data_IF_307367292385
#
_entry.id   IF_307367292385
#
_cell.length_a   1.000
_cell.length_b   1.000
_cell.length_c   1.000
_cell.angle_alpha   90.00
_cell.angle_beta   90.00
_cell.angle_gamma   90.00
#
_symmetry.space_group_name_H-M   'P 1'
#
loop_
_entity.id
_entity.type
_entity.pdbx_description
1 polymer ?
#
# COMPACT_ATOMS: atom_id res chain seq x y z
N UNK A 1 2.98 2.46 13.70
CA UNK A 1 3.63 1.80 12.54
C UNK A 1 4.12 3.35 12.09
N UNK A 2 5.56 3.11 11.80
CA UNK A 2 6.32 4.03 10.86
C UNK A 2 6.57 3.60 9.38
N UNK A 3 6.55 4.44 8.87
CA UNK A 3 7.07 4.29 6.93
C UNK A 3 7.89 4.88 6.65
N UNK A 4 8.82 4.94 6.07
CA UNK A 4 9.51 5.41 5.22
C UNK A 4 9.19 5.71 4.16
N UNK A 5 8.69 7.08 3.40
CA UNK A 5 8.15 7.45 2.15
C UNK A 5 8.45 8.34 1.87
N UNK A 6 9.16 9.01 0.33
CA UNK A 6 9.61 9.67 -0.06
C UNK A 6 11.09 10.50 0.60
N UNK A 7 12.03 9.24 1.35
CA UNK A 7 12.96 9.74 2.52
C UNK A 7 12.61 10.62 3.56
N UNK A 8 11.21 10.23 3.83
CA UNK A 8 10.19 10.77 5.15
C UNK A 8 9.95 9.88 5.95
N UNK A 9 9.90 10.39 7.33
CA UNK A 9 8.90 9.52 7.83
C UNK A 9 7.80 9.83 8.34
N UNK A 10 6.93 8.82 7.58
CA UNK A 10 5.32 8.70 7.97
C UNK A 10 4.80 8.00 9.19
N UNK A 11 3.53 8.37 9.14
CA UNK A 11 2.85 6.94 10.57
C UNK A 11 1.66 6.40 9.40
N UNK A 12 1.50 5.18 9.64
CA UNK A 12 0.15 4.20 9.22
C UNK A 12 -0.68 4.76 10.24
N UNK A 13 -2.34 5.07 9.54
CA UNK A 13 -3.74 5.65 10.32
C UNK A 13 -4.44 4.49 10.26
N UNK A 14 -4.32 3.84 9.20
CA UNK A 14 -4.93 2.54 9.35
C UNK A 14 -4.88 1.85 7.70
N UNK A 15 -6.23 0.90 7.35
CA UNK A 15 -6.79 1.08 6.10
C UNK A 15 -8.21 0.90 6.28
N UNK A 16 -8.23 2.10 4.83
CA UNK A 16 -10.14 2.31 4.78
C UNK A 16 -10.38 1.91 3.03
N UNK A 17 -11.39 1.59 3.24
CA UNK A 17 -12.42 1.47 1.97
C UNK A 17 -12.13 2.79 1.34
N UNK A 18 -11.80 3.35 0.04
CA UNK A 18 -11.26 4.26 0.22
C UNK A 18 -12.04 4.57 -1.70
N UNK A 19 -12.81 5.44 -2.01
CA UNK A 19 -13.30 5.76 -3.27
C UNK A 19 -12.59 6.67 -3.97
N UNK A 20 -12.12 6.95 -5.48
CA UNK A 20 -10.96 6.79 -6.34
C UNK A 20 -11.59 8.35 -6.72
N UNK A 21 -12.70 8.34 -6.23
CA UNK A 21 -13.22 9.72 -7.01
C UNK A 21 -14.09 9.17 -8.48
N UNK A 22 -14.10 7.94 -8.97
CA UNK A 22 -14.73 7.08 -9.89
C UNK A 22 -15.50 6.15 -9.56
N UNK A 23 -16.01 6.33 -8.33
CA UNK A 23 -16.93 5.10 -7.41
C UNK A 23 -16.29 3.73 -7.30
N UNK A 24 -15.15 3.57 -8.13
CA UNK A 24 -14.16 2.23 -7.77
C UNK A 24 -13.70 2.60 -6.78
N UNK A 25 -14.07 1.58 -5.63
CA UNK A 25 -13.67 1.62 -3.84
C UNK A 25 -12.79 0.66 -3.90
N UNK A 26 -11.22 0.81 -3.05
CA UNK A 26 -10.48 0.16 -2.88
C UNK A 26 -9.79 -0.03 -1.06
N UNK A 27 -9.44 -1.23 -0.45
CA UNK A 27 -9.34 -0.87 0.35
C UNK A 27 -7.52 -0.04 0.30
N UNK A 28 -7.14 0.81 0.85
CA UNK A 28 -5.98 1.73 1.08
C UNK A 28 -5.45 2.07 2.12
N UNK A 29 -4.25 2.03 2.24
CA UNK A 29 -3.40 2.93 3.62
C UNK A 29 -3.19 3.63 3.64
N UNK A 30 -4.00 4.27 4.90
CA UNK A 30 -3.55 6.18 4.76
C UNK A 30 -3.10 6.25 5.66
N UNK A 31 -1.90 6.84 5.20
CA UNK A 31 -0.52 7.87 5.96
C UNK A 31 -0.24 9.14 6.40
N UNK A 32 0.10 9.29 7.28
CA UNK A 32 0.12 10.88 8.30
C UNK A 32 1.47 11.23 7.82
N UNK A 33 2.05 12.51 7.12
CA UNK A 33 3.74 12.79 7.86
C UNK A 33 3.76 13.12 8.92
N UNK A 34 5.47 12.41 9.76
CA UNK A 34 5.58 12.48 11.11
C UNK A 34 5.43 14.28 11.45
N UNK A 35 6.20 14.68 10.93
CA UNK A 35 6.44 16.11 11.24
C UNK A 35 5.65 17.22 9.94
N UNK A 36 5.38 18.04 10.82
CA UNK A 36 4.49 19.41 9.91
C UNK A 36 5.49 19.68 9.03
N UNK A 37 4.84 20.23 7.71
CA UNK A 37 5.64 21.33 6.80
C UNK A 37 6.06 22.76 7.03
N UNK A 38 5.62 23.12 8.00
CA UNK A 38 5.53 24.45 8.56
C UNK A 38 4.18 25.00 8.88
N UNK A 39 4.11 26.49 9.41
CA UNK A 39 2.85 26.84 9.93
C UNK A 39 2.41 27.30 8.13
N UNK A 40 0.69 27.41 7.71
CA UNK A 40 0.05 28.26 6.64
C UNK A 40 -1.13 28.58 7.35
N UNK A 41 -1.60 29.06 6.13
CA UNK A 41 -3.18 29.67 6.32
C UNK A 41 -4.00 28.28 5.85
N UNK A 42 -5.08 28.06 6.46
CA UNK A 42 -5.93 26.87 5.89
C UNK A 42 -6.60 27.63 4.58
N UNK A 43 -7.33 28.92 4.16
CA UNK A 43 -7.82 29.54 3.38
C UNK A 43 -7.00 31.01 2.96
N UNK A 44 -6.95 31.46 1.93
CA UNK A 44 -6.12 33.02 2.23
C UNK A 44 -7.22 33.98 1.64
N UNK A 45 -8.34 33.46 1.35
CA UNK A 45 -9.83 33.92 1.28
C UNK A 45 -10.66 33.87 2.34
N UNK A 46 -9.98 33.78 3.46
CA UNK A 46 -11.18 33.20 4.68
C UNK A 46 -12.57 33.00 4.59
N UNK A 47 -12.81 31.88 3.85
CA UNK A 47 -13.72 30.82 3.36
C UNK A 47 -13.32 29.49 3.77
N UNK A 48 -14.24 28.30 4.34
CA UNK A 48 -14.05 27.30 4.62
C UNK A 48 -15.45 26.82 3.55
N UNK A 49 -15.80 27.14 3.00
CA UNK A 49 -17.09 26.07 2.15
C UNK A 49 -16.90 25.54 0.71
N UNK A 50 -15.59 25.43 0.68
CA UNK A 50 -15.43 24.55 -0.44
C UNK A 50 -15.71 24.88 -2.19
N UNK A 51 -16.68 26.08 -2.18
CA UNK A 51 -16.87 26.74 -3.26
C UNK A 51 -16.16 26.61 -4.16
N UNK A 52 -14.24 26.58 -3.81
CA UNK A 52 -13.72 26.06 -4.62
C UNK A 52 -12.72 25.61 -3.52
N UNK A 53 -11.59 24.41 -3.45
CA UNK A 53 -11.04 23.74 -3.00
C UNK A 53 -10.02 24.96 -2.33
N UNK A 54 -9.87 24.53 -1.33
CA UNK A 54 -9.24 25.74 -0.37
C UNK A 54 -7.83 26.03 -0.46
N UNK A 55 -6.99 26.66 -0.48
CA UNK A 55 -5.69 27.58 -0.79
C UNK A 55 -4.98 26.21 -0.34
N UNK A 56 -4.77 26.12 1.12
CA UNK A 56 -3.96 24.86 1.57
C UNK A 56 -3.79 23.66 0.83
N UNK A 57 -4.99 23.19 0.33
CA UNK A 57 -5.28 21.92 -0.34
C UNK A 57 -4.88 22.16 -1.86
N UNK A 58 -4.80 23.13 -2.53
CA UNK A 58 -4.73 23.71 -4.19
C UNK A 58 -2.68 23.25 -3.61
N UNK A 59 -2.71 24.24 -2.39
CA UNK A 59 -0.62 23.87 -2.13
C UNK A 59 -0.28 22.67 -2.36
N UNK A 60 -1.23 21.77 -1.21
CA UNK A 60 -0.25 20.64 -1.28
C UNK A 60 -0.48 19.91 -2.20
N UNK A 61 -1.55 19.81 -3.62
CA UNK A 61 -1.55 18.81 -4.26
C UNK A 61 -0.67 19.79 -5.77
N UNK A 62 -0.78 20.72 -5.88
CA UNK A 62 0.61 21.29 -6.27
C UNK A 62 1.60 21.90 -6.55
N UNK A 63 1.89 22.34 -5.53
CA UNK A 63 3.48 22.71 -4.77
C UNK A 63 4.22 21.84 -4.00
N UNK A 64 3.23 20.99 -3.13
CA UNK A 64 4.08 19.80 -2.25
C UNK A 64 3.94 18.30 -3.21
N UNK A 65 2.96 18.30 -3.39
CA UNK A 65 2.87 17.41 -4.44
C UNK A 65 3.84 16.78 -5.22
N UNK A 66 4.57 18.21 -5.89
CA UNK A 66 5.54 18.23 -7.26
C UNK A 66 7.03 18.12 -6.86
N UNK A 67 6.95 18.47 -5.41
CA UNK A 67 8.07 18.31 -4.39
C UNK A 67 8.41 16.60 -4.25
N UNK A 68 7.67 15.55 -4.39
CA UNK A 68 7.61 14.36 -3.82
C UNK A 68 8.84 14.08 -5.23
N UNK A 69 9.46 13.03 -4.71
CA UNK A 69 10.07 12.00 -6.14
C UNK A 69 8.89 11.43 -6.81
N UNK A 70 8.98 11.33 -7.78
CA UNK A 70 8.49 10.63 -9.04
C UNK A 70 7.89 9.32 -8.67
N UNK A 71 8.49 8.22 -7.93
CA UNK A 71 8.12 7.16 -7.39
C UNK A 71 7.27 7.36 -6.10
N UNK A 72 7.02 8.58 -5.47
CA UNK A 72 6.34 8.95 -4.27
C UNK A 72 5.33 9.27 -5.00
N UNK A 73 5.17 9.69 -5.93
CA UNK A 73 3.91 10.35 -6.69
C UNK A 73 2.92 9.12 -7.17
N UNK A 74 3.71 8.21 -7.56
CA UNK A 74 3.18 7.29 -8.21
C UNK A 74 2.40 6.35 -7.25
N UNK A 75 3.03 5.90 -5.82
CA UNK A 75 2.41 5.59 -4.93
C UNK A 75 1.40 6.30 -4.22
N UNK A 76 1.10 7.04 -4.74
CA UNK A 76 0.02 8.08 -4.48
C UNK A 76 -1.30 8.02 -5.43
N UNK A 77 -2.47 7.02 -4.41
CA UNK A 77 -3.67 7.22 -5.22
C UNK A 77 -4.77 8.52 -4.94
N UNK A 78 -5.24 8.92 -6.21
CA UNK A 78 -6.65 9.90 -5.58
C UNK A 78 -7.48 9.23 -4.66
N UNK A 79 -8.30 9.87 -4.03
CA UNK A 79 -9.38 9.97 -2.92
C UNK A 79 -10.38 10.91 -2.72
N UNK A 80 -11.12 10.57 -2.78
CA UNK A 80 -12.85 10.93 -1.93
C UNK A 80 -12.24 11.40 -1.12
N UNK A 81 -12.26 12.80 -0.61
CA UNK A 81 -12.31 12.94 0.90
C UNK A 81 -13.72 13.55 1.39
N UNK A 82 -14.44 13.27 2.19
CA UNK A 82 -15.74 13.96 2.51
C UNK A 82 -15.20 15.15 3.49
N UNK A 83 -16.18 16.22 3.04
CA UNK A 83 -15.56 17.44 3.60
C UNK A 83 -17.13 17.79 4.68
N UNK A 84 -17.98 17.01 5.21
CA UNK A 84 -18.60 16.93 5.95
C UNK A 84 -18.47 17.63 7.76
N UNK A 85 -19.30 18.80 7.95
CA UNK A 85 -18.64 19.50 8.99
C UNK A 85 -19.81 19.70 9.95
N UNK A 86 -19.34 19.85 11.23
CA UNK A 86 -20.33 19.82 12.55
C UNK A 86 -20.10 21.49 13.23
N UNK A 87 -21.05 21.82 13.92
CA UNK A 87 -20.99 23.02 15.24
C UNK A 87 -20.98 22.08 16.66
N UNK A 88 -20.01 21.82 16.94
CA UNK A 88 -19.84 21.08 18.41
C UNK A 88 -20.98 21.86 19.19
N UNK A 89 -21.63 21.24 20.17
CA UNK A 89 -22.46 21.88 20.90
C UNK A 89 -22.19 21.65 22.26
N UNK A 90 -22.12 22.74 23.09
CA UNK A 90 -21.55 23.14 24.26
C UNK A 90 -22.83 22.38 25.13
N UNK A 91 -23.68 22.00 25.13
CA UNK A 91 -24.82 21.87 25.94
C UNK A 91 -24.51 20.05 26.45
N UNK A 92 -24.33 19.65 27.48
CA UNK A 92 -24.02 18.53 28.67
C UNK A 92 -24.47 16.77 28.10
N UNK A 93 -24.56 16.53 26.58
CA UNK A 93 -24.52 15.16 26.30
C UNK A 93 -23.59 15.13 25.34
N UNK A 94 -22.61 14.35 25.41
CA UNK A 94 -21.67 13.44 25.12
C UNK A 94 -21.37 13.50 23.50
N UNK A 95 -21.18 14.62 23.18
CA UNK A 95 -21.65 15.00 20.98
C UNK A 95 -20.46 15.23 20.47
N UNK A 96 -19.56 15.21 21.07
CA UNK A 96 -18.00 15.75 20.24
C UNK A 96 -17.21 13.97 20.60
N UNK A 97 -17.96 12.76 20.82
CA UNK A 97 -16.87 11.90 20.16
C UNK A 97 -16.30 11.41 18.94
N UNK A 98 -15.08 10.96 19.09
CA UNK A 98 -14.47 10.58 17.72
C UNK A 98 -15.45 9.60 16.25
N UNK A 99 -16.57 9.51 17.15
CA UNK A 99 -17.41 8.34 16.43
C UNK A 99 -18.37 9.16 15.63
N UNK A 100 -18.71 10.37 16.92
CA UNK A 100 -19.80 11.18 16.02
C UNK A 100 -18.58 12.48 15.01
N UNK A 101 -17.96 12.60 15.68
CA UNK A 101 -16.78 13.25 14.14
C UNK A 101 -16.98 12.67 12.99
N UNK A 102 -16.41 11.49 13.16
CA UNK A 102 -16.48 10.22 11.88
C UNK A 102 -18.05 10.42 11.15
N UNK A 103 -19.20 10.11 11.84
CA UNK A 103 -20.13 10.06 11.22
C UNK A 103 -20.40 11.40 10.27
N UNK A 104 -20.38 12.62 11.13
CA UNK A 104 -20.87 13.93 10.69
C UNK A 104 -19.74 14.79 9.33
N UNK A 105 -18.71 14.25 9.39
CA UNK A 105 -17.51 14.48 8.48
C UNK A 105 -17.81 13.68 7.16
N UNK A 106 -18.44 12.47 7.16
CA UNK A 106 -19.14 11.52 5.98
C UNK A 106 -20.54 12.30 5.26
N UNK A 107 -21.20 12.93 6.00
CA UNK A 107 -22.43 13.30 5.71
C UNK A 107 -22.51 13.90 4.34
N UNK A 108 -23.32 12.97 3.34
CA UNK A 108 -23.24 13.85 2.05
C UNK A 108 -24.59 14.80 2.03
N UNK A 109 -25.04 14.86 2.87
CA UNK A 109 -26.13 15.50 3.00
C UNK A 109 -26.75 16.41 4.34
N UNK A 110 -26.78 17.88 3.95
CA UNK A 110 -26.86 18.25 5.71
C UNK A 110 -28.36 18.86 5.79
N UNK A 111 -29.39 18.28 6.86
CA UNK A 111 -30.37 18.16 7.36
C UNK A 111 -30.99 19.30 8.39
N UNK A 112 -29.85 19.69 9.37
CA UNK A 112 -29.93 20.87 10.10
C UNK A 112 -29.13 22.34 10.20
N UNK A 113 -29.66 23.23 10.57
CA UNK A 113 -28.56 24.72 10.92
C UNK A 113 -27.05 24.08 11.22
N UNK A 114 -27.14 23.48 12.26
CA UNK A 114 -25.88 23.05 12.46
C UNK A 114 -24.54 21.97 12.23
N UNK A 115 -25.36 21.88 10.70
CA UNK A 115 -24.31 20.63 10.04
C UNK A 115 -24.04 21.61 9.05
N UNK A 116 -23.14 21.22 8.18
CA UNK A 116 -22.05 21.89 7.17
C UNK A 116 -22.78 21.92 5.83
N UNK A 117 -23.50 22.67 5.38
CA UNK A 117 -24.08 23.34 4.20
C UNK A 117 -25.50 23.45 3.76
N UNK A 118 -25.85 23.30 4.16
CA UNK A 118 -27.21 22.27 3.82
C UNK A 118 -27.50 21.88 1.98
N UNK A 119 -26.35 21.21 1.90
CA UNK A 119 -26.57 20.78 0.91
C UNK A 119 -25.97 21.72 -0.43
N UNK A 120 -25.88 22.92 0.35
CA UNK A 120 -25.78 23.78 -1.11
C UNK A 120 -24.34 23.87 -1.66
N UNK A 121 -22.90 23.53 -0.87
CA UNK A 121 -21.66 23.04 -1.28
C UNK A 121 -21.36 21.90 -1.25
N UNK A 122 -20.22 21.54 -2.09
CA UNK A 122 -19.78 20.35 -2.16
C UNK A 122 -19.35 19.30 -1.01
N UNK A 123 -19.88 18.30 -0.92
CA UNK A 123 -19.61 17.39 0.24
C UNK A 123 -18.33 16.32 0.26
N UNK A 124 -17.68 16.65 -0.95
CA UNK A 124 -16.90 15.81 -0.73
C UNK A 124 -15.74 16.22 -2.25
N UNK A 125 -14.69 16.16 -2.17
CA UNK A 125 -13.44 16.67 -2.89
C UNK A 125 -12.80 15.34 -3.79
N UNK A 126 -12.00 15.05 -4.39
CA UNK A 126 -11.32 14.23 -4.86
C UNK A 126 -9.80 15.07 -5.31
N UNK A 127 -8.60 14.14 -4.88
CA UNK A 127 -7.45 14.39 -4.65
C UNK A 127 -6.63 13.37 -3.92
N UNK A 128 -5.04 13.79 -4.11
CA UNK A 128 -4.01 13.21 -3.40
C UNK A 128 -3.80 13.37 -2.43
N UNK A 129 -3.37 14.59 -2.08
CA UNK A 129 -3.18 15.00 -0.64
C UNK A 129 -4.42 15.75 -0.07
N UNK A 130 -3.95 15.99 1.44
CA UNK A 130 -5.37 16.64 2.26
C UNK A 130 -4.68 16.61 3.47
N UNK A 131 -5.51 16.72 4.58
CA UNK A 131 -5.06 16.62 6.07
C UNK A 131 -5.98 15.85 6.72
N UNK A 132 -5.58 15.80 8.08
CA UNK A 132 -6.18 14.58 8.88
C UNK A 132 -7.46 15.18 9.04
N UNK A 133 -8.93 14.00 9.58
CA UNK A 133 -9.94 13.93 10.05
C UNK A 133 -9.64 14.33 11.75
N UNK A 134 -10.47 15.27 12.17
CA UNK A 134 -11.14 14.55 13.42
C UNK A 134 -10.60 13.66 14.07
N UNK A 135 -12.14 13.20 13.45
CA UNK A 135 -11.99 11.20 13.83
C UNK A 135 -10.57 10.54 14.07
N UNK A 136 -9.82 10.92 12.86
CA UNK A 136 -8.34 10.22 12.71
C UNK A 136 -7.61 10.70 14.01
N UNK A 137 -7.39 11.75 14.61
CA UNK A 137 -6.83 12.24 15.82
C UNK A 137 -7.62 11.80 16.92
N UNK A 138 -9.10 11.52 16.73
CA UNK A 138 -9.61 10.38 18.00
C UNK A 138 -9.78 9.24 18.17
N UNK A 139 -9.06 8.85 16.85
CA UNK A 139 -8.97 7.34 16.95
C UNK A 139 -7.47 6.97 17.36
N UNK A 140 -6.77 7.77 17.47
CA UNK A 140 -5.41 7.63 17.73
C UNK A 140 -5.10 7.29 18.99
N UNK A 141 -5.49 7.05 19.86
CA UNK A 141 -5.22 6.37 21.15
C UNK A 141 -6.87 6.09 21.41
N UNK A 142 -6.69 4.89 22.27
CA UNK A 142 -7.84 4.61 22.42
C UNK A 142 -8.48 5.10 23.96
N UNK A 143 -7.87 5.40 24.70
CA UNK A 143 -8.14 6.42 25.55
C UNK A 143 -9.36 7.60 25.64
N UNK A 144 -9.10 8.06 24.12
CA UNK A 144 -9.96 9.21 23.32
C UNK A 144 -11.05 8.90 22.69
N UNK A 145 -11.35 7.09 22.64
CA UNK A 145 -12.55 6.79 21.92
C UNK A 145 -13.77 7.16 22.02
N UNK A 146 -14.53 7.55 23.45
CA UNK A 146 -15.17 7.52 24.16
C UNK A 146 -15.55 8.93 24.54
N UNK A 147 -14.46 9.91 24.43
CA UNK A 147 -14.44 10.84 25.67
C UNK A 147 -14.78 12.48 24.24
N UNK A 148 -15.25 13.57 24.88
CA UNK A 148 -15.62 14.55 23.92
C UNK A 148 -14.14 14.68 24.08
N UNK A 149 -14.00 14.77 22.35
CA UNK A 149 -12.46 15.80 21.92
C UNK A 149 -12.32 17.31 21.76
N UNK A 150 -13.54 18.03 21.56
CA UNK A 150 -13.74 18.67 21.37
C UNK A 150 -13.66 20.24 22.87
N UNK A 151 -12.85 20.92 22.85
CA UNK A 151 -12.99 22.12 24.06
C UNK A 151 -13.24 21.63 25.42
N UNK A 152 -12.96 20.31 25.65
CA UNK A 152 -13.35 19.82 27.25
C UNK A 152 -11.79 20.02 28.06
N UNK A 153 -11.80 19.98 29.40
CA UNK A 153 -10.78 19.52 30.29
C UNK A 153 -10.05 18.26 30.58
N UNK A 154 -11.50 17.41 30.15
CA UNK A 154 -11.32 15.86 30.49
C UNK A 154 -10.40 14.85 29.37
N UNK A 155 -9.48 15.84 28.61
CA UNK A 155 -9.11 14.95 27.33
C UNK A 155 -7.79 14.63 28.03
N UNK A 156 -7.24 15.58 28.48
CA UNK A 156 -5.45 15.48 29.32
C UNK A 156 -5.21 13.90 29.18
N UNK A 157 -6.02 13.27 30.07
CA UNK A 157 -6.00 12.07 30.30
C UNK A 157 -5.75 11.12 28.80
N UNK A 158 -6.33 11.81 27.48
CA UNK A 158 -6.32 10.77 26.25
C UNK A 158 -4.84 11.59 25.25
N UNK A 159 -4.66 12.84 25.65
CA UNK A 159 -3.94 13.09 24.74
C UNK A 159 -2.06 12.66 25.41
N UNK A 160 -1.97 12.26 26.53
CA UNK A 160 -1.14 11.32 27.03
C UNK A 160 -0.65 10.41 25.83
N UNK A 161 -1.45 9.54 25.56
CA UNK A 161 -1.31 8.34 24.98
C UNK A 161 -1.82 9.00 23.18
N UNK A 162 -2.21 9.79 23.40
CA UNK A 162 -2.30 9.97 21.79
C UNK A 162 -1.07 10.02 20.85
N UNK A 163 -0.82 9.08 19.98
CA UNK A 163 0.28 9.02 18.99
C UNK A 163 0.46 10.45 17.43
N UNK A 164 -0.82 11.29 17.03
CA UNK A 164 -0.86 12.09 16.60
C UNK A 164 -0.93 13.51 17.72
N UNK A 165 -0.62 13.04 18.50
CA UNK A 165 -0.29 15.02 19.25
C UNK A 165 0.67 15.36 19.68
N UNK A 166 0.67 16.54 19.03
CA UNK A 166 1.86 17.11 18.83
C UNK A 166 1.88 18.85 19.84
N UNK A 167 2.60 18.14 21.24
CA UNK A 167 2.69 19.45 22.16
C UNK A 167 2.80 20.53 21.79
N UNK A 168 3.74 20.81 20.29
CA UNK A 168 4.47 22.40 19.86
C UNK A 168 3.37 23.18 19.10
N UNK A 169 2.64 22.61 18.83
CA UNK A 169 1.67 23.60 17.87
C UNK A 169 0.70 22.89 17.12
N UNK A 170 -0.36 24.50 17.03
CA UNK A 170 -1.60 23.94 16.60
C UNK A 170 -1.31 23.37 15.34
N UNK A 171 -2.38 22.22 15.00
CA UNK A 171 -2.28 21.64 13.26
C UNK A 171 -3.32 21.70 12.90
N UNK A 172 -3.60 22.11 11.77
CA UNK A 172 -4.90 22.19 10.90
C UNK A 172 -5.27 20.41 10.97
N UNK A 173 -7.00 20.59 10.47
CA UNK A 173 -7.54 19.39 9.99
C UNK A 173 -8.89 19.80 9.34
N UNK A 174 -9.27 18.38 8.50
CA UNK A 174 -9.32 19.38 6.71
C UNK A 174 -11.09 19.26 7.82
N UNK A 175 -11.86 18.90 8.20
CA UNK A 175 -13.68 19.35 8.66
C UNK A 175 -13.28 20.61 8.98
N UNK A 176 -14.21 21.23 7.99
CA UNK A 176 -14.42 22.69 8.53
C UNK A 176 -15.51 22.77 9.99
N UNK A 177 -15.55 23.73 10.31
CA UNK A 177 -16.70 24.15 11.53
C UNK A 177 -17.76 24.96 11.22
N UNK A 178 -19.23 24.06 11.19
CA UNK A 178 -19.86 24.45 10.57
C UNK A 178 -20.70 25.61 10.94
N UNK A 179 -20.62 26.00 12.07
CA UNK A 179 -20.90 27.00 12.66
C UNK A 179 -20.49 28.79 12.12
N UNK A 180 -19.93 28.26 10.90
CA UNK A 180 -18.97 29.70 10.74
C UNK A 180 -18.44 29.20 9.37
N UNK A 181 -18.70 30.15 8.25
CA UNK A 181 -18.14 29.73 7.17
C UNK A 181 -16.44 30.47 7.04
N UNK A 182 -15.78 31.03 8.03
CA UNK A 182 -14.78 31.76 8.41
C UNK A 182 -13.66 30.50 9.74
N UNK A 183 -14.15 29.39 10.05
CA UNK A 183 -13.31 28.57 10.99
C UNK A 183 -12.98 27.38 10.10
N UNK A 184 -11.98 26.95 10.63
CA UNK A 184 -12.30 25.23 10.36
C UNK A 184 -11.23 24.64 11.58
N UNK A 185 -11.38 23.43 11.50
CA UNK A 185 -10.93 22.54 12.87
C UNK A 185 -9.54 22.73 13.25
N UNK A 186 -8.83 22.35 14.41
CA UNK A 186 -7.15 21.85 14.37
C UNK A 186 -7.14 21.55 15.65
N UNK A 187 -6.15 20.57 15.85
CA UNK A 187 -5.53 20.03 17.03
C UNK A 187 -4.69 20.93 17.56
N UNK A 188 -5.01 21.50 18.84
CA UNK A 188 -4.40 22.28 19.64
C UNK A 188 -3.13 21.93 20.41
N UNK A 189 -2.18 22.92 20.73
CA UNK A 189 -0.96 22.97 21.33
C UNK A 189 -1.02 21.90 22.75
N UNK A 190 -2.61 22.28 23.22
CA UNK A 190 -2.84 21.62 24.45
C UNK A 190 -3.65 20.18 23.63
N UNK A 191 -3.84 19.83 22.99
CA UNK A 191 -4.23 18.29 22.17
C UNK A 191 -5.80 18.49 22.61
N UNK A 192 -6.15 19.68 22.44
CA UNK A 192 -7.75 19.52 22.32
C UNK A 192 -8.08 19.69 20.72
N UNK A 193 -9.11 19.21 20.08
CA UNK A 193 -9.70 19.70 18.85
C UNK A 193 -10.24 21.05 19.66
N UNK A 194 -10.33 22.09 18.73
CA UNK A 194 -10.64 23.43 18.79
C UNK A 194 -10.87 23.83 17.10
N UNK A 195 -10.84 25.15 16.88
CA UNK A 195 -11.41 25.73 15.84
C UNK A 195 -10.30 27.12 15.71
N UNK A 196 -9.91 27.34 14.67
CA UNK A 196 -9.55 29.12 14.34
C UNK A 196 -10.13 29.56 12.72
N UNK A 197 -9.95 31.02 12.77
CA UNK A 197 -9.67 31.62 11.51
C UNK A 197 -9.44 30.81 10.11
N UNK A 198 -9.36 30.65 9.09
CA UNK A 198 -9.08 30.16 8.13
C UNK A 198 -7.97 31.02 7.56
N UNK A 199 -8.14 32.41 7.57
CA UNK A 199 -7.89 33.33 6.56
C UNK A 199 -7.02 34.29 7.45
N UNK A 200 -6.59 34.02 8.81
CA UNK A 200 -5.54 34.92 9.49
C UNK A 200 -4.52 34.16 9.78
N UNK A 201 -5.14 32.77 10.46
CA UNK A 201 -4.65 31.65 11.57
C UNK A 201 -3.53 31.48 11.12
N UNK A 202 -1.82 31.16 11.27
CA UNK A 202 -1.59 29.57 10.54
C UNK A 202 -1.12 28.52 11.74
N UNK A 203 -1.90 27.47 11.22
CA UNK A 203 -1.11 26.47 12.11
C UNK A 203 -0.29 25.61 11.11
N UNK A 204 0.07 24.25 11.69
CA UNK A 204 1.26 23.81 11.31
C UNK A 204 0.44 22.52 10.23
N UNK A 205 1.15 22.03 9.24
CA UNK A 205 0.37 21.43 8.37
C UNK A 205 1.13 20.03 8.46
N UNK A 206 0.50 19.07 8.57
CA UNK A 206 1.03 17.47 8.59
C UNK A 206 0.07 17.04 7.49
N UNK A 207 0.60 16.77 5.71
CA UNK A 207 -0.15 15.95 4.68
C UNK A 207 -0.61 15.02 5.38
N UNK A 208 -1.22 14.04 4.50
CA UNK A 208 -1.93 13.11 4.45
C UNK A 208 -2.39 12.38 3.42
N UNK A 209 -2.02 11.46 2.97
CA UNK A 209 -2.43 10.36 1.77
C UNK A 209 -2.73 9.16 1.79
N UNK A 210 -3.58 8.71 0.37
CA UNK A 210 -4.10 7.36 0.46
C UNK A 210 -3.05 6.69 -0.42
N UNK A 211 -2.02 5.33 0.19
CA UNK A 211 -1.52 4.53 -0.77
C UNK A 211 -2.54 4.31 -1.94
N UNK A 212 -1.73 3.73 -3.02
CA UNK A 212 -2.48 2.82 -4.04
C UNK A 212 -2.49 1.30 -3.34
N UNK A 213 -3.94 0.65 -4.16
CA UNK A 213 -3.61 -1.04 -4.00
C UNK A 213 -2.38 -1.42 -4.21
N UNK A 214 -1.67 -1.06 -4.80
CA UNK A 214 -0.48 -1.74 -5.63
C UNK A 214 0.77 -1.45 -4.73
N UNK A 215 -0.03 -0.60 -3.70
CA UNK A 215 1.85 -0.51 -3.15
C UNK A 215 2.01 -1.55 -1.48
N UNK A 216 3.42 -2.35 -1.31
CA UNK A 216 3.55 -3.38 -0.98
C UNK A 216 4.75 -2.69 0.18
N UNK A 217 4.52 -3.10 1.26
CA UNK A 217 5.99 -3.17 2.08
C UNK A 217 7.37 -4.03 1.43
N UNK A 218 8.50 -3.52 1.36
CA UNK A 218 9.25 -4.20 0.71
C UNK A 218 10.87 -4.78 1.56
N UNK A 219 10.45 -4.30 2.83
CA UNK A 219 11.45 -4.25 4.12
C UNK A 219 10.85 -3.25 5.58
N UNK A 220 11.71 -3.13 6.38
CA UNK A 220 11.78 -2.64 7.69
C UNK A 220 10.48 -3.67 8.45
N UNK A 221 10.22 -3.24 9.72
CA UNK A 221 9.77 -3.74 10.85
C UNK A 221 8.20 -2.96 11.30
N UNK A 222 8.43 -1.82 10.86
CA UNK A 222 7.44 -0.78 10.98
C UNK A 222 7.86 -0.07 12.34
N UNK A 223 8.93 -0.30 13.14
CA UNK A 223 9.48 0.75 14.18
C UNK A 223 10.05 2.11 14.05
N UNK A 224 10.10 3.11 15.07
CA UNK A 224 10.84 4.37 14.56
C UNK A 224 12.16 4.18 14.38
N UNK A 225 12.98 3.16 14.38
CA UNK A 225 14.33 2.96 14.57
C UNK A 225 14.73 2.25 12.84
N UNK A 226 13.49 1.14 12.32
CA UNK A 226 13.24 0.82 11.12
C UNK A 226 12.17 0.56 10.68
N UNK A 227 11.69 1.93 10.09
CA UNK A 227 10.36 2.21 9.45
C UNK A 227 10.27 0.87 8.56
N UNK A 228 8.97 0.56 8.37
CA UNK A 228 8.66 -0.04 6.63
C UNK A 228 8.91 0.63 5.60
N UNK A 229 9.99 0.13 5.02
CA UNK A 229 10.18 0.18 3.58
C UNK A 229 8.71 -0.08 2.68
N UNK A 230 8.34 0.93 1.95
CA UNK A 230 7.10 0.65 0.88
C UNK A 230 8.11 0.85 -0.71
N UNK A 231 6.90 0.27 -1.90
CA UNK A 231 7.39 0.46 -3.28
C UNK A 231 6.31 0.14 -3.64
N UNK A 232 6.17 -0.04 -5.12
CA UNK A 232 5.17 -0.16 -6.27
C UNK A 232 5.86 -1.87 -6.18
N UNK A 233 4.27 -2.26 -6.33
CA UNK A 233 4.86 -3.84 -6.88
C UNK A 233 4.88 -3.01 -8.81
N UNK A 234 5.74 -3.32 -8.83
CA UNK A 234 6.40 -2.82 -10.39
C UNK A 234 6.31 -4.28 -10.82
N UNK A 235 4.71 -4.32 -11.73
CA UNK A 235 4.45 -4.95 -12.66
C UNK A 235 5.46 -4.19 -14.51
N UNK A 236 6.12 -5.61 -14.47
CA UNK A 236 6.43 -5.05 -15.54
C UNK A 236 5.42 -4.53 -16.34
N UNK A 237 5.90 -4.28 -18.22
CA UNK A 237 5.23 -3.72 -19.23
C UNK A 237 4.50 -4.68 -19.78
N UNK A 238 4.56 -6.24 -19.10
CA UNK A 238 3.52 -7.15 -19.75
C UNK A 238 2.11 -7.17 -19.06
N UNK A 239 2.32 -6.39 -17.80
CA UNK A 239 1.05 -6.82 -16.48
C UNK A 239 1.00 -7.39 -15.59
N UNK A 240 1.91 -8.94 -15.73
CA UNK A 240 2.52 -9.67 -15.25
C UNK A 240 2.22 -8.78 -13.20
N UNK A 241 2.29 -9.88 -12.42
CA UNK A 241 2.18 -9.68 -10.66
C UNK A 241 3.47 -9.79 -10.87
N UNK A 242 4.21 -8.95 -10.02
CA UNK A 242 5.52 -8.83 -9.45
C UNK A 242 5.79 -10.53 -8.54
N UNK A 243 6.71 -11.15 -8.68
CA UNK A 243 6.81 -12.31 -7.79
C UNK A 243 7.24 -12.19 -6.37
N UNK A 244 6.54 -12.78 -5.44
CA UNK A 244 5.92 -12.47 -3.77
C UNK A 244 7.10 -13.58 -3.20
N UNK A 245 8.15 -13.34 -2.54
CA UNK A 245 9.17 -13.95 -1.70
C UNK A 245 8.69 -14.36 -0.39
N UNK A 246 8.91 -15.89 -0.18
CA UNK A 246 8.81 -15.86 1.65
C UNK A 246 10.21 -15.36 2.40
N UNK A 247 10.47 -15.49 3.58
CA UNK A 247 11.47 -15.17 3.92
C UNK A 247 12.32 -16.04 3.54
N UNK A 248 12.30 -17.29 3.33
CA UNK A 248 13.60 -18.04 3.14
C UNK A 248 13.93 -17.92 1.86
N UNK A 249 13.86 -17.43 1.19
CA UNK A 249 13.45 -17.79 -0.63
C UNK A 249 14.66 -16.61 -0.84
N UNK A 250 15.62 -17.30 -2.02
CA UNK A 250 16.41 -16.07 -2.53
C UNK A 250 16.05 -16.32 -4.20
N UNK A 251 15.70 -14.78 -4.44
CA UNK A 251 15.51 -14.44 -5.61
C UNK A 251 16.82 -14.98 -6.62
N UNK A 252 16.67 -15.80 -7.54
CA UNK A 252 18.18 -15.84 -8.41
C UNK A 252 17.86 -15.87 -9.82
N UNK A 253 18.71 -15.57 -10.93
CA UNK A 253 18.64 -15.62 -12.41
C UNK A 253 19.83 -16.34 -12.57
N UNK A 254 20.00 -17.18 -13.91
CA UNK A 254 21.18 -17.79 -14.75
C UNK A 254 21.52 -17.35 -15.68
N UNK A 255 22.86 -17.69 -15.57
CA UNK A 255 24.17 -16.70 -16.07
C UNK A 255 24.39 -17.63 -16.96
N UNK A 256 23.98 -17.60 -18.24
CA UNK A 256 24.66 -18.29 -19.58
C UNK A 256 25.87 -18.10 -19.74
N UNK A 257 26.68 -17.13 -19.15
CA UNK A 257 27.72 -16.93 -19.72
C UNK A 257 28.75 -17.54 -18.69
N UNK A 258 28.31 -17.81 -17.57
CA UNK A 258 29.37 -18.36 -16.08
C UNK A 258 28.42 -19.99 -16.37
N UNK A 259 27.07 -20.23 -16.71
CA UNK A 259 26.68 -21.11 -16.45
C UNK A 259 26.10 -21.88 -14.71
N UNK A 260 25.80 -20.60 -14.07
CA UNK A 260 25.98 -21.36 -12.52
C UNK A 260 24.65 -20.13 -12.32
N UNK A 261 24.00 -20.51 -10.96
CA UNK A 261 23.01 -19.78 -10.53
C UNK A 261 23.32 -18.45 -9.81
N UNK A 262 23.23 -17.08 -9.72
CA UNK A 262 23.25 -15.85 -9.36
C UNK A 262 22.60 -15.39 -8.98
N UNK A 263 22.17 -14.83 -6.94
CA UNK A 263 21.21 -13.59 -6.48
C UNK A 263 20.92 -12.79 -7.52
N UNK A 264 19.49 -13.12 -7.71
CA UNK A 264 19.01 -11.66 -8.76
C UNK A 264 18.92 -10.27 -7.63
N UNK A 265 18.97 -8.92 -8.13
CA UNK A 265 18.12 -8.30 -7.66
C UNK A 265 16.62 -8.36 -7.64
N UNK A 266 15.93 -8.25 -6.01
CA UNK A 266 15.31 -8.18 -5.71
C UNK A 266 14.23 -7.50 -6.16
N UNK A 267 14.52 -6.27 -6.07
CA UNK A 267 13.82 -4.82 -6.76
C UNK A 267 13.69 -4.79 -8.72
N UNK A 268 14.61 -5.59 -8.86
CA UNK A 268 14.31 -5.35 -10.17
C UNK A 268 15.15 -4.30 -11.29
N UNK A 269 15.81 -3.69 -10.10
CA UNK A 269 16.21 -2.30 -11.02
C UNK A 269 17.62 -2.43 -11.05
N UNK A 270 18.56 -3.36 -10.98
CA UNK A 270 19.55 -3.43 -11.52
C UNK A 270 19.54 -4.56 -12.97
N UNK A 271 19.93 -3.98 -14.13
CA UNK A 271 20.04 -5.10 -15.32
C UNK A 271 21.09 -5.79 -15.44
N UNK A 272 22.06 -5.94 -15.46
CA UNK A 272 23.23 -6.57 -14.77
C UNK A 272 22.51 -8.02 -14.10
N UNK A 273 21.58 -7.62 -13.00
CA UNK A 273 21.23 -9.02 -12.07
C UNK A 273 19.76 -8.67 -12.28
N UNK A 274 19.02 -8.68 -13.36
CA UNK A 274 17.73 -8.59 -13.24
C UNK A 274 17.22 -9.99 -12.79
N UNK A 275 15.90 -10.06 -12.32
CA UNK A 275 15.07 -11.16 -11.87
C UNK A 275 14.14 -11.91 -12.77
N UNK A 276 13.06 -10.78 -13.28
CA UNK A 276 12.40 -11.18 -14.02
C UNK A 276 12.08 -10.00 -14.90
N UNK A 277 11.45 -10.90 -16.66
CA UNK A 277 10.90 -9.97 -17.38
C UNK A 277 9.43 -10.73 -18.04
N UNK A 278 8.42 -10.67 -17.62
CA UNK A 278 7.83 -11.40 -18.59
C UNK A 278 7.30 -10.64 -19.74
N UNK A 279 7.85 -9.59 -20.41
CA UNK A 279 7.55 -8.94 -21.73
C UNK A 279 7.35 -10.11 -22.65
N UNK A 280 6.98 -9.77 -23.55
CA UNK A 280 7.18 -10.92 -25.12
C UNK A 280 8.24 -10.32 -26.25
N UNK A 281 8.83 -9.38 -25.55
CA UNK A 281 9.94 -8.36 -26.67
C UNK A 281 11.20 -7.66 -25.36
N UNK A 282 11.83 -7.41 -26.63
CA UNK A 282 13.09 -6.94 -25.72
C UNK A 282 14.34 -7.85 -25.16
N UNK A 283 15.39 -7.34 -24.46
CA UNK A 283 16.79 -8.06 -24.42
C UNK A 283 16.00 -9.01 -23.31
N UNK A 284 15.37 -8.93 -22.30
CA UNK A 284 14.62 -9.67 -21.12
C UNK A 284 13.60 -10.40 -21.66
N UNK A 285 13.17 -10.80 -22.75
CA UNK A 285 11.81 -11.26 -22.92
C UNK A 285 11.82 -12.45 -22.13
N UNK A 286 11.08 -13.15 -21.75
CA UNK A 286 10.14 -14.26 -21.20
C UNK A 286 11.12 -15.12 -20.23
N UNK A 287 11.96 -13.88 -19.51
CA UNK A 287 12.73 -14.06 -18.35
C UNK A 287 12.11 -14.21 -17.07
N UNK A 288 11.40 -15.58 -16.52
CA UNK A 288 10.86 -16.21 -15.83
C UNK A 288 11.56 -15.79 -14.49
N UNK A 289 10.38 -15.23 -13.31
CA UNK A 289 11.49 -15.43 -11.93
C UNK A 289 11.27 -16.29 -11.02
N UNK A 290 12.49 -16.67 -11.29
CA UNK A 290 13.45 -18.35 -10.33
C UNK A 290 13.30 -17.88 -8.92
N UNK A 291 13.28 -18.09 -8.11
CA UNK A 291 13.76 -18.46 -6.45
C UNK A 291 14.63 -19.56 -5.70
N UNK A 292 15.54 -19.82 -5.18
CA UNK A 292 15.67 -21.06 -4.41
C UNK A 292 15.56 -20.86 -2.87
N UNK A 293 15.49 -21.90 -2.04
CA UNK A 293 15.70 -22.44 -0.94
C UNK A 293 17.03 -22.91 -0.77
N UNK A 294 17.98 -23.10 0.29
CA UNK A 294 19.45 -23.31 0.45
C UNK A 294 18.96 -23.96 2.35
N UNK A 295 20.34 -24.60 2.12
CA UNK A 295 20.82 -25.23 3.74
C UNK A 295 20.88 -24.28 4.60
N UNK A 296 20.49 -24.42 5.91
CA UNK A 296 19.99 -23.39 6.74
C UNK A 296 21.42 -23.13 7.36
N UNK A 297 21.95 -23.53 7.47
CA UNK A 297 23.57 -23.13 7.36
C UNK A 297 24.02 -22.18 7.12
N UNK A 298 23.68 -21.76 5.20
CA UNK A 298 24.18 -20.68 4.72
C UNK A 298 22.82 -19.92 3.80
N UNK A 299 21.67 -20.46 4.43
CA UNK A 299 20.49 -18.56 4.09
C UNK A 299 21.04 -17.50 4.69
N UNK A 300 21.51 -17.03 5.68
CA UNK A 300 21.34 -16.06 6.14
C UNK A 300 23.27 -15.28 5.47
N UNK A 301 23.75 -16.01 4.69
CA UNK A 301 24.55 -15.98 4.26
C UNK A 301 24.09 -15.11 2.63
N UNK A 302 23.29 -16.01 1.91
CA UNK A 302 22.82 -15.51 1.04
C UNK A 302 21.50 -14.76 0.76
N UNK A 303 21.11 -14.57 2.45
CA UNK A 303 19.91 -13.48 1.81
C UNK A 303 21.03 -12.23 2.10
N UNK A 304 22.10 -11.97 2.95
CA UNK A 304 22.46 -10.51 2.83
C UNK A 304 23.57 -10.33 2.17
N UNK A 305 23.92 -11.13 0.69
CA UNK A 305 24.99 -11.13 0.09
C UNK A 305 24.19 -10.20 -1.33
N UNK A 306 25.16 -9.80 -1.80
CA UNK A 306 25.20 -8.66 -3.23
C UNK A 306 24.32 -9.30 -4.43
N UNK A 307 23.02 -8.88 -5.10
CA UNK A 307 22.95 -9.42 -6.50
C UNK A 307 24.43 -9.59 -7.13
N UNK A 308 24.44 -11.03 -8.07
CA UNK A 308 25.48 -10.83 -9.13
C UNK A 308 26.03 -12.32 -7.76
N UNK A 309 25.94 -11.98 -6.85
CA UNK A 309 26.87 -13.54 -6.24
C UNK A 309 26.20 -14.54 -6.55
N UNK A 310 27.27 -15.77 -6.84
CA UNK A 310 27.01 -17.22 -7.29
C UNK A 310 26.36 -18.02 -6.01
N UNK A 311 25.45 -18.73 -6.76
CA UNK A 311 24.31 -19.22 -5.38
C UNK A 311 25.42 -20.60 -5.78
N UNK A 312 25.74 -21.30 -4.65
CA UNK A 312 26.25 -23.10 -4.87
C UNK A 312 25.11 -24.10 -5.22
N UNK A 313 25.15 -24.65 -6.16
CA UNK A 313 24.43 -26.24 -6.21
C UNK A 313 24.22 -26.96 -5.48
N UNK A 314 25.47 -27.07 -4.90
CA UNK A 314 25.30 -27.99 -3.63
C UNK A 314 24.93 -27.41 -2.41
N UNK A 315 24.06 -26.30 -2.48
CA UNK A 315 23.71 -25.81 -1.06
C UNK A 315 22.08 -25.32 -0.78
N UNK A 316 21.71 -25.62 -2.40
CA UNK A 316 20.20 -25.36 -3.21
C UNK A 316 19.82 -26.83 -2.48
N UNK A 317 18.46 -26.49 -1.72
CA UNK A 317 17.80 -27.55 -1.53
C UNK A 317 16.39 -27.51 -2.33
N UNK A 318 16.15 -26.65 -3.07
CA UNK A 318 14.88 -26.36 -3.92
C UNK A 318 14.81 -25.37 -4.64
N UNK A 319 14.26 -25.75 -5.91
CA UNK A 319 14.19 -24.27 -7.00
C UNK A 319 12.79 -24.02 -7.67
N UNK A 320 12.55 -22.76 -7.61
CA UNK A 320 11.12 -22.66 -7.93
C UNK A 320 10.92 -21.62 -9.04
N UNK A 321 9.71 -21.29 -10.04
CA UNK A 321 9.54 -20.94 -10.65
C UNK A 321 7.84 -20.07 -10.00
N UNK A 322 8.15 -18.36 -10.58
CA UNK A 322 6.90 -17.75 -10.36
C UNK A 322 5.69 -17.69 -11.64
N UNK A 323 4.32 -18.08 -11.40
CA UNK A 323 3.58 -17.69 -12.19
C UNK A 323 2.61 -17.10 -12.07
N UNK A 324 2.82 -15.63 -12.39
CA UNK A 324 2.08 -14.77 -12.31
C UNK A 324 0.14 -14.91 -12.27
N UNK A 325 -0.75 -14.32 -12.26
CA UNK A 325 -1.82 -14.74 -12.25
C UNK A 325 -2.23 -14.01 -13.81
N UNK A 326 -2.89 -15.19 -14.59
CA UNK A 326 -3.08 -14.70 -15.90
C UNK A 326 -4.93 -15.20 -16.34
N UNK A 327 -5.03 -15.08 -16.95
CA UNK A 327 -6.71 -15.22 -17.76
C UNK A 327 -6.35 -16.14 -19.07
N UNK A 328 -6.60 -17.06 -19.40
CA UNK A 328 -6.65 -17.90 -20.57
C UNK A 328 -8.17 -18.29 -21.53
N UNK A 329 -7.88 -18.18 -22.76
CA UNK A 329 -8.90 -18.44 -23.11
C UNK A 329 -9.26 -20.06 -23.80
N UNK A 330 -10.01 -21.05 -23.12
CA UNK A 330 -10.33 -22.19 -23.12
C UNK A 330 -10.30 -22.94 -24.66
N UNK A 331 -9.26 -23.43 -24.88
CA UNK A 331 -8.96 -23.32 -26.79
C UNK A 331 -10.04 -24.28 -26.99
N UNK A 332 -10.40 -23.89 -27.94
CA UNK A 332 -11.74 -24.65 -29.13
C UNK A 332 -10.92 -25.62 -30.15
N UNK A 333 -11.11 -27.13 -29.85
CA UNK A 333 -10.16 -27.88 -30.94
C UNK A 333 -8.73 -28.14 -31.01
N UNK A 334 -8.08 -27.89 -30.08
CA UNK A 334 -7.02 -27.83 -30.08
C UNK A 334 -6.10 -26.37 -30.38
N UNK A 335 -6.68 -25.48 -30.28
CA UNK A 335 -6.52 -23.84 -30.67
C UNK A 335 -5.93 -23.80 -32.01
N UNK A 336 -7.08 -24.69 -32.99
CA UNK A 336 -6.57 -24.90 -34.65
C UNK A 336 -5.40 -25.87 -34.97
N UNK A 337 -4.41 -26.45 -33.74
CA UNK A 337 -3.91 -27.44 -33.85
C UNK A 337 -4.34 -29.04 -34.11
N UNK A 338 -3.78 -29.84 -33.59
CA UNK A 338 -4.37 -31.23 -33.89
C UNK A 338 -3.92 -31.50 -32.64
N UNK A 339 -4.91 -33.23 -32.07
CA UNK A 339 -4.44 -33.99 -30.32
C UNK A 339 -3.29 -33.88 -30.18
N UNK A 340 -2.35 -34.49 -31.47
CA UNK A 340 -0.71 -35.07 -31.64
C UNK A 340 0.05 -33.52 -31.17
N UNK A 341 -0.34 -32.30 -31.82
CA UNK A 341 0.54 -31.13 -31.89
C UNK A 341 -0.66 -29.81 -31.99
N UNK A 342 -1.17 -29.77 -30.54
CA UNK A 342 -2.06 -28.62 -30.36
C UNK A 342 -1.22 -27.06 -30.33
N UNK A 343 -2.12 -25.94 -30.91
CA UNK A 343 -1.04 -24.57 -31.03
C UNK A 343 -1.28 -24.17 -29.44
N UNK A 344 -0.26 -23.38 -29.10
CA UNK A 344 -0.55 -22.45 -27.80
C UNK A 344 -1.49 -21.91 -27.54
N UNK A 345 -1.89 -21.83 -26.43
CA UNK A 345 -3.35 -20.88 -25.74
C UNK A 345 -2.72 -19.48 -25.38
N UNK A 346 -3.29 -18.63 -25.78
CA UNK A 346 -3.44 -17.22 -25.43
C UNK A 346 -3.42 -16.78 -24.08
N UNK A 347 -2.63 -16.42 -23.14
CA UNK A 347 -2.72 -15.69 -21.92
C UNK A 347 -2.91 -14.12 -21.47
N UNK A 348 -3.54 -13.83 -21.18
CA UNK A 348 -3.10 -12.09 -20.43
C UNK A 348 -2.98 -12.22 -19.06
N UNK A 349 -1.59 -11.31 -18.60
CA UNK A 349 -1.92 -11.15 -17.47
C UNK A 349 -2.85 -10.40 -16.89
N UNK A 350 -3.42 -10.52 -15.65
CA UNK A 350 -4.39 -10.54 -14.65
C UNK A 350 -3.81 -9.42 -13.23
N UNK A 351 -4.78 -8.37 -13.32
CA UNK A 351 -4.62 -8.14 -11.64
C UNK A 351 -4.73 -8.95 -10.49
N UNK A 352 -4.95 -9.32 -8.94
CA UNK A 352 -5.14 -10.28 -8.43
C UNK A 352 -6.67 -9.80 -8.01
N UNK A 353 -7.24 -8.59 -8.23
CA UNK A 353 -9.11 -8.44 -8.30
C UNK A 353 -9.81 -8.90 -10.13
N UNK A 354 -9.13 -9.16 -10.62
CA UNK A 354 -9.27 -9.08 -11.93
C UNK A 354 -9.72 -10.11 -12.27
N UNK A 355 -10.41 -10.97 -13.05
CA UNK A 355 -10.78 -12.39 -13.33
C UNK A 355 -9.24 -13.38 -14.02
N UNK A 356 -9.91 -14.56 -13.49
CA UNK A 356 -8.40 -15.58 -13.80
C UNK A 356 -8.73 -16.87 -13.60
N UNK A 357 -8.08 -17.93 -14.04
CA UNK A 357 -7.87 -19.57 -14.25
C UNK A 357 -8.69 -19.44 -12.87
N UNK A 358 -9.25 -20.83 -12.34
CA UNK A 358 -9.77 -20.94 -10.73
C UNK A 358 -8.06 -21.01 -10.05
N UNK A 359 -7.27 -21.73 -10.66
CA UNK A 359 -6.02 -21.84 -10.35
C UNK A 359 -5.34 -20.93 -8.70
N UNK A 360 -5.64 -19.96 -9.41
CA UNK A 360 -5.45 -18.48 -8.20
C UNK A 360 -6.55 -18.52 -7.14
N UNK A 361 -7.46 -18.60 -7.00
CA UNK A 361 -8.51 -18.84 -6.26
C UNK A 361 -8.26 -19.79 -5.13
N UNK A 362 -8.19 -19.75 -3.77
CA UNK A 362 -7.72 -20.40 -2.82
C UNK A 362 -8.98 -19.98 -1.95
N UNK A 363 -10.23 -20.97 -1.84
CA UNK A 363 -11.53 -20.77 -0.88
C UNK A 363 -11.89 -19.22 -1.45
N UNK A 364 -12.13 -18.21 -0.16
CA UNK A 364 -12.28 -16.69 -0.65
C UNK A 364 -11.04 -15.75 -0.96
N UNK A 365 -9.80 -16.30 -1.01
CA UNK A 365 -8.32 -15.63 -1.71
C UNK A 365 -8.20 -15.77 -2.48
N UNK A 366 -7.78 -14.99 -3.86
CA UNK A 366 -7.53 -14.76 -4.54
C UNK A 366 -5.80 -14.36 -4.39
N UNK A 367 -4.95 -14.77 -5.55
CA UNK A 367 -3.39 -14.94 -5.51
C UNK A 367 -3.28 -13.88 -6.58
N UNK A 368 -2.46 -13.15 -6.33
CA UNK A 368 -1.35 -12.59 -7.64
C UNK A 368 -0.79 -13.48 -8.62
N UNK A 369 0.14 -14.81 -8.09
CA UNK A 369 0.80 -15.82 -8.64
C UNK A 369 0.97 -16.67 -7.10
N UNK A 370 2.08 -17.69 -7.71
CA UNK A 370 2.32 -18.61 -6.93
C UNK A 370 3.46 -19.08 -7.32
N UNK A 371 4.32 -19.62 -6.38
CA UNK A 371 5.48 -20.53 -6.51
C UNK A 371 5.39 -22.22 -6.67
N UNK A 372 5.52 -22.19 -8.30
CA UNK A 372 5.66 -23.89 -8.65
C UNK A 372 7.17 -24.30 -8.75
N UNK A 373 7.36 -25.49 -8.69
CA UNK A 373 8.22 -26.14 -8.76
C UNK A 373 9.02 -26.04 -9.86
N UNK A 374 10.76 -25.75 -9.48
CA UNK A 374 10.94 -26.20 -11.40
C UNK A 374 11.39 -27.11 -11.80
N UNK A 375 11.06 -27.81 -10.97
CA UNK A 375 11.99 -29.45 -11.76
C UNK A 375 10.74 -29.90 -10.97
N UNK A 376 10.60 -31.52 -12.46
CA UNK A 376 9.62 -32.76 -11.29
C UNK A 376 11.21 -33.11 -9.96
N UNK A 377 9.77 -33.95 -8.69
CA UNK A 377 10.58 -34.28 -8.03
C UNK A 377 11.20 -35.67 -8.70
N UNK A 378 12.41 -36.31 -7.93
CA UNK A 378 13.36 -36.93 -8.70
C UNK A 378 14.25 -37.77 -7.54
N UNK A 379 14.28 -38.96 -7.43
CA UNK A 379 15.12 -39.80 -6.48
C UNK A 379 16.54 -40.03 -6.68
N UNK A 380 17.37 -39.55 -5.51
CA UNK A 380 18.93 -39.23 -5.70
C UNK A 380 19.82 -40.65 -6.22
N UNK A 381 19.31 -41.45 -5.81
CA UNK A 381 19.82 -42.50 -6.33
C UNK A 381 19.12 -43.26 -7.85
N UNK A 382 18.31 -42.93 -8.31
CA UNK A 382 18.02 -43.27 -9.55
C UNK A 382 18.26 -42.69 -10.92
N UNK A 383 18.64 -43.52 -11.75
CA UNK A 383 19.03 -42.72 -13.16
C UNK A 383 18.13 -41.72 -13.95
N UNK A 384 18.70 -40.83 -14.51
CA UNK A 384 17.95 -39.58 -15.01
C UNK A 384 16.76 -40.41 -15.99
N UNK A 385 17.34 -41.39 -16.80
CA UNK A 385 16.39 -42.18 -17.62
C UNK A 385 15.39 -42.89 -17.05
N UNK A 386 15.76 -43.52 -15.49
CA UNK A 386 14.31 -44.38 -15.03
C UNK A 386 12.89 -44.08 -15.14
N UNK A 387 11.90 -45.00 -15.88
CA UNK A 387 10.60 -44.19 -16.10
C UNK A 387 10.06 -44.02 -14.69
N UNK A 388 9.78 -42.39 -14.28
CA UNK A 388 9.28 -41.76 -13.18
C UNK A 388 7.83 -42.26 -12.71
N UNK A 389 7.16 -42.74 -13.34
CA UNK A 389 5.93 -43.36 -13.50
C UNK A 389 5.43 -44.14 -11.97
N UNK A 390 6.29 -44.48 -11.27
CA UNK A 390 6.75 -45.44 -9.90
C UNK A 390 7.27 -45.00 -9.03
N UNK A 391 7.43 -43.80 -8.61
CA UNK A 391 8.57 -43.24 -8.09
C UNK A 391 7.54 -42.81 -6.66
N UNK A 392 7.09 -43.72 -5.77
CA UNK A 392 6.68 -43.85 -4.51
C UNK A 392 7.54 -43.09 -3.39
N UNK A 393 7.32 -42.33 -3.54
CA UNK A 393 8.09 -41.16 -2.21
C UNK A 393 7.40 -41.73 -0.98
N UNK A 394 7.43 -43.25 -0.51
CA UNK A 394 6.68 -43.81 0.43
C UNK A 394 7.67 -43.18 1.93
N UNK A 395 8.82 -43.16 1.48
CA UNK A 395 10.04 -43.42 2.71
C UNK A 395 10.95 -42.70 2.14
N UNK A 396 10.99 -41.52 1.33
CA UNK A 396 12.24 -41.45 1.50
C UNK A 396 12.27 -39.74 0.38
N UNK A 397 12.93 -39.08 0.99
CA UNK A 397 13.13 -37.84 0.53
C UNK A 397 13.41 -37.79 -0.96
N UNK A 398 12.47 -37.40 -1.33
CA UNK A 398 12.57 -36.96 -3.07
C UNK A 398 13.12 -35.28 -3.18
N UNK A 399 13.76 -35.42 -3.85
CA UNK A 399 14.37 -34.00 -3.38
C UNK A 399 14.94 -33.79 -5.55
N UNK A 400 14.44 -32.42 -5.89
CA UNK A 400 14.63 -31.62 -7.39
C UNK A 400 16.21 -31.71 -7.31
N UNK A 401 17.18 -32.08 -6.76
CA UNK A 401 18.26 -31.47 -6.96
C UNK A 401 19.29 -32.03 -7.88
N UNK A 402 19.05 -33.26 -8.93
CA UNK A 402 19.54 -33.50 -9.83
C UNK A 402 18.74 -34.09 -10.90
N UNK A 403 17.13 -33.05 -11.11
CA UNK A 403 16.34 -33.45 -12.44
C UNK A 403 16.41 -32.87 -13.45
#
# INVERSE_FOLDING_TARGET
NYVNFNNETWRIIGIFPTDDGTGKIENRIKIVRNENIGNKRWDTTGLNNWARPATLNTELNTTYLNSLTREAQSMIGDAKYYLGGITPTSNNGYTDTPLQFYSYERKTKNTTSNEFYYGTYPNSWVGKLSLMYVSDYGYASSNCENKRIYGDNDIRGCNNTNWLYNIKIDEWLLPQYAGSNGYTFLVGSAGLIDHRIVGTFEGGVRPVLYLTSSVQITGGNGTSTDPYVIGMDKQDASGANAPVLASNMIPVYYDETSGVWKKADKNNKDNNNRWYSYESSGEYKGMWANAVTVKDTNRQTYLNATPGTTISMNDITTMWVWIPRFNAVTPNNYNGGTKAKPNAIDVTYAKQNEPAIDAFTFGNKELSGFWYGKFETGHATLASNTTKNNLGCTNEICNNANG
#
